data_IF_665134735629
#
_entry.id   IF_665134735629
#
_cell.length_a   1.000
_cell.length_b   1.000
_cell.length_c   1.000
_cell.angle_alpha   90.00
_cell.angle_beta   90.00
_cell.angle_gamma   90.00
#
_symmetry.space_group_name_H-M   'P 1'
#
loop_
_entity.id
_entity.type
_entity.pdbx_description
1 polymer ?
#
# COMPACT_ATOMS: atom_id res chain seq x y z
N UNK A 1 3.31 1.93 0.58
CA UNK A 1 4.73 1.23 0.57
C UNK A 1 5.22 0.65 -0.90
N UNK A 2 6.54 1.16 -1.22
CA UNK A 2 6.99 0.15 -2.30
C UNK A 2 7.97 -0.85 -2.22
N UNK A 3 8.15 -2.29 -2.81
CA UNK A 3 9.74 -2.81 -3.03
C UNK A 3 10.18 -2.42 -4.02
N UNK A 4 11.61 -2.02 -3.85
CA UNK A 4 12.43 -1.56 -4.83
C UNK A 4 13.39 -2.61 -5.04
N UNK A 5 13.78 -3.67 -6.35
CA UNK A 5 14.29 -4.04 -6.18
C UNK A 5 15.54 -3.84 -7.47
N UNK A 6 16.47 -3.73 -6.98
CA UNK A 6 17.80 -3.25 -8.15
C UNK A 6 18.74 -4.02 -8.69
N UNK A 7 19.10 -4.72 -9.52
CA UNK A 7 20.26 -5.32 -10.05
C UNK A 7 21.40 -3.95 -10.04
N UNK A 8 22.53 -4.04 -9.33
CA UNK A 8 23.61 -3.24 -9.90
C UNK A 8 24.62 -4.03 -9.56
N UNK A 9 25.87 -2.96 -9.80
CA UNK A 9 26.93 -3.92 -10.05
C UNK A 9 27.45 -4.01 -7.81
N UNK A 10 28.41 -4.95 -8.01
CA UNK A 10 28.97 -5.31 -7.03
C UNK A 10 29.69 -4.00 -6.33
N UNK A 11 30.27 -3.41 -7.05
CA UNK A 11 31.53 -2.26 -6.76
C UNK A 11 30.81 -0.87 -6.10
N UNK A 12 29.88 -0.77 -6.69
CA UNK A 12 28.96 0.10 -6.06
C UNK A 12 27.96 0.33 -5.03
N UNK A 13 28.44 -0.80 -4.33
CA UNK A 13 27.62 -1.39 -3.01
C UNK A 13 28.01 -0.65 -1.64
N UNK A 14 29.00 -0.59 -1.59
CA UNK A 14 29.55 0.07 -0.14
C UNK A 14 29.06 1.91 -0.71
N UNK A 15 28.99 2.36 -1.27
CA UNK A 15 28.75 3.69 -1.37
C UNK A 15 27.33 4.16 -1.53
N UNK A 16 26.75 2.51 -2.17
CA UNK A 16 25.17 2.43 -2.06
C UNK A 16 24.15 2.75 0.11
N UNK A 17 25.15 1.48 0.04
CA UNK A 17 24.90 1.62 1.11
C UNK A 17 25.19 3.21 2.12
N UNK A 18 25.57 3.31 2.37
CA UNK A 18 26.17 4.62 2.66
C UNK A 18 25.27 5.84 2.89
N UNK A 19 24.41 5.84 1.29
CA UNK A 19 23.31 6.76 0.90
C UNK A 19 22.07 6.20 1.35
N UNK A 20 22.01 4.67 1.48
CA UNK A 20 20.63 4.57 1.69
C UNK A 20 20.59 3.95 3.42
N UNK A 21 21.46 4.40 4.53
CA UNK A 21 21.67 4.90 5.92
C UNK A 21 20.17 6.03 5.95
N UNK A 22 20.42 6.80 5.52
CA UNK A 22 19.46 7.97 5.26
C UNK A 22 18.26 7.72 5.48
N UNK A 23 17.83 6.84 4.44
CA UNK A 23 15.96 6.55 4.41
C UNK A 23 15.91 4.97 5.31
N UNK A 24 14.58 5.33 5.88
CA UNK A 24 14.05 4.66 6.93
C UNK A 24 13.32 3.48 5.97
N UNK A 25 14.35 2.14 5.77
CA UNK A 25 14.35 0.76 5.08
C UNK A 25 13.76 0.05 5.82
N UNK A 26 12.53 -0.54 6.11
CA UNK A 26 11.95 -1.74 6.85
C UNK A 26 12.52 -2.98 5.99
N UNK A 27 12.72 -3.53 5.08
CA UNK A 27 13.81 -4.62 4.78
C UNK A 27 14.72 -4.33 3.97
N UNK A 28 15.65 -4.71 3.89
CA UNK A 28 16.81 -5.16 3.01
C UNK A 28 17.38 -6.44 3.03
N UNK A 29 17.34 -7.28 1.46
CA UNK A 29 18.05 -8.13 1.03
C UNK A 29 18.89 -7.86 0.14
N UNK A 30 19.93 -8.39 0.03
CA UNK A 30 21.09 -8.47 -0.74
C UNK A 30 21.58 -9.55 -1.37
N UNK A 31 21.81 -10.41 -2.50
CA UNK A 31 22.48 -11.64 -3.21
C UNK A 31 23.08 -10.90 -4.35
N UNK A 32 24.28 -11.56 -4.48
CA UNK A 32 25.27 -11.24 -5.09
C UNK A 32 25.06 -12.84 -6.08
N UNK A 33 25.05 -11.98 -7.67
CA UNK A 33 24.85 -12.71 -8.87
C UNK A 33 26.26 -12.63 -9.19
N UNK A 34 26.62 -14.08 -9.39
CA UNK A 34 27.81 -14.40 -10.06
C UNK A 34 27.41 -15.37 -11.80
N UNK A 35 28.05 -13.83 -12.49
CA UNK A 35 27.92 -14.16 -13.50
C UNK A 35 28.89 -15.69 -14.45
N UNK A 36 28.86 -16.87 -14.03
CA UNK A 36 29.98 -17.59 -14.22
C UNK A 36 29.76 -17.85 -15.86
N UNK A 37 28.92 -17.60 -16.36
CA UNK A 37 27.90 -18.75 -17.53
C UNK A 37 26.88 -17.52 -18.24
N UNK A 38 27.43 -16.15 -18.62
CA UNK A 38 27.02 -15.37 -19.76
C UNK A 38 28.09 -15.00 -20.36
N UNK A 39 28.58 -15.26 -21.20
CA UNK A 39 30.08 -15.58 -22.41
C UNK A 39 29.29 -13.98 -23.40
N UNK A 40 30.12 -13.07 -22.99
CA UNK A 40 29.77 -12.11 -23.44
C UNK A 40 30.60 -12.52 -25.63
N UNK A 41 29.47 -12.51 -26.11
CA UNK A 41 29.62 -12.53 -27.55
C UNK A 41 31.03 -11.97 -28.30
N UNK A 42 31.49 -11.44 -27.44
CA UNK A 42 32.58 -10.60 -28.04
C UNK A 42 33.99 -10.30 -26.87
N UNK A 43 33.90 -11.51 -26.39
CA UNK A 43 35.17 -11.47 -25.19
C UNK A 43 36.35 -12.58 -26.09
N UNK A 44 37.55 -12.71 -26.61
CA UNK A 44 38.44 -13.03 -27.09
C UNK A 44 38.79 -14.28 -25.49
N UNK A 45 38.72 -15.59 -26.37
CA UNK A 45 39.08 -16.89 -25.40
C UNK A 45 40.97 -16.76 -25.43
N UNK A 46 41.70 -16.04 -24.50
CA UNK A 46 43.26 -16.38 -24.74
C UNK A 46 43.41 -15.88 -23.00
N UNK A 47 43.86 -16.97 -22.36
CA UNK A 47 45.02 -16.87 -21.42
C UNK A 47 44.29 -15.75 -20.03
N UNK A 48 43.25 -15.77 -19.73
CA UNK A 48 42.97 -15.02 -18.80
C UNK A 48 41.58 -15.11 -18.46
N UNK A 49 41.38 -15.92 -17.79
CA UNK A 49 39.90 -16.00 -17.46
C UNK A 49 39.20 -15.10 -17.32
N UNK A 50 38.13 -15.06 -18.29
CA UNK A 50 36.65 -13.59 -18.51
C UNK A 50 36.50 -13.37 -17.21
N UNK A 51 37.07 -12.40 -16.57
CA UNK A 51 36.36 -11.59 -15.31
C UNK A 51 35.16 -11.82 -15.47
N UNK A 52 34.02 -12.28 -15.16
CA UNK A 52 32.92 -12.60 -15.19
C UNK A 52 32.14 -10.71 -14.67
N UNK A 53 30.99 -10.16 -15.07
CA UNK A 53 30.62 -8.83 -14.32
C UNK A 53 29.88 -9.28 -12.85
N UNK A 54 30.40 -8.63 -11.99
CA UNK A 54 30.04 -8.65 -10.85
C UNK A 54 28.71 -7.46 -10.33
N UNK A 55 27.45 -8.99 -10.12
CA UNK A 55 26.08 -7.79 -10.33
C UNK A 55 25.59 -8.33 -8.84
N UNK A 56 24.72 -7.41 -8.47
CA UNK A 56 24.43 -7.95 -6.75
C UNK A 56 23.06 -7.37 -6.95
N UNK A 57 21.80 -8.06 -6.87
CA UNK A 57 20.46 -7.83 -6.86
C UNK A 57 20.55 -7.14 -5.50
N UNK A 58 19.83 -6.12 -5.04
CA UNK A 58 19.32 -5.09 -3.82
C UNK A 58 17.44 -5.45 -3.78
N UNK A 59 17.18 -5.62 -2.55
CA UNK A 59 15.90 -5.76 -2.58
C UNK A 59 15.72 -4.83 -0.92
N UNK A 60 15.04 -3.72 -1.07
CA UNK A 60 14.44 -3.07 -0.60
C UNK A 60 12.66 -2.44 -0.56
N UNK A 61 12.81 -2.64 0.70
CA UNK A 61 11.34 -1.88 1.23
C UNK A 61 11.22 -0.44 1.92
N UNK A 62 10.40 0.40 1.47
CA UNK A 62 10.37 1.79 1.85
C UNK A 62 9.03 2.55 1.80
N UNK A 63 8.52 3.49 2.36
CA UNK A 63 7.74 4.42 2.10
C UNK A 63 7.73 4.50 0.87
N UNK A 64 6.09 5.33 0.47
CA UNK A 64 6.11 5.70 -0.85
C UNK A 64 6.68 6.72 -0.73
N UNK A 65 7.09 8.22 0.20
CA UNK A 65 7.59 8.78 0.45
C UNK A 65 8.86 8.91 -0.41
N UNK A 66 9.77 7.77 0.40
CA UNK A 66 10.66 7.65 -0.40
C UNK A 66 11.56 7.22 -1.30
N UNK A 67 10.25 6.41 -2.07
CA UNK A 67 10.54 5.57 -2.56
C UNK A 67 11.44 6.28 -4.15
N UNK A 68 10.57 6.92 -4.57
CA UNK A 68 11.51 8.44 -4.88
C UNK A 68 13.19 8.84 -5.23
N UNK A 69 13.04 8.93 -4.04
CA UNK A 69 14.45 9.44 -3.61
C UNK A 69 15.29 8.31 -3.46
N UNK A 70 14.79 7.04 -3.34
CA UNK A 70 15.95 6.41 -3.43
C UNK A 70 16.25 5.47 -4.60
N UNK A 71 15.57 5.42 -5.79
CA UNK A 71 15.53 5.32 -7.11
C UNK A 71 16.69 6.04 -7.66
N UNK A 72 15.94 7.40 -6.99
CA UNK A 72 17.31 8.82 -7.52
C UNK A 72 18.66 8.72 -6.91
N UNK A 73 18.46 7.95 -5.60
CA UNK A 73 19.87 7.93 -5.11
C UNK A 73 20.71 6.80 -6.03
N UNK A 74 20.05 5.68 -6.23
CA UNK A 74 20.63 4.47 -7.14
C UNK A 74 21.12 4.68 -8.06
N UNK A 75 20.54 5.59 -9.36
CA UNK A 75 20.74 6.14 -10.00
C UNK A 75 22.08 6.75 -10.37
N UNK A 76 22.08 7.61 -9.17
CA UNK A 76 23.20 8.68 -8.89
C UNK A 76 24.60 8.01 -8.65
N UNK A 77 24.26 6.90 -7.32
CA UNK A 77 25.56 5.90 -7.46
C UNK A 77 25.73 5.04 -8.71
N UNK A 78 24.66 4.91 -9.34
CA UNK A 78 25.41 4.05 -10.51
C UNK A 78 26.06 5.00 -11.29
N UNK A 79 25.93 5.89 -11.37
CA UNK A 79 27.07 6.79 -12.58
C UNK A 79 26.93 6.56 -13.66
N UNK A 80 28.51 6.44 -14.03
CA UNK A 80 28.59 6.33 -15.82
C UNK A 80 28.19 4.57 -15.49
N UNK A 81 27.65 3.27 -15.10
CA UNK A 81 27.50 2.23 -14.98
C UNK A 81 25.86 1.74 -15.41
N UNK A 82 24.78 2.71 -15.70
CA UNK A 82 23.42 2.80 -16.09
C UNK A 82 23.32 1.44 -16.71
N UNK A 83 24.04 1.23 -17.90
CA UNK A 83 23.62 -0.27 -18.98
C UNK A 83 23.47 -0.91 -18.05
N UNK A 84 24.02 -1.45 -16.59
CA UNK A 84 23.81 -2.32 -15.90
C UNK A 84 22.80 -2.47 -14.86
N UNK A 85 22.49 -1.10 -14.58
CA UNK A 85 21.19 -0.95 -13.44
C UNK A 85 19.94 -1.28 -13.49
N UNK A 86 19.63 -2.07 -13.20
CA UNK A 86 17.98 -2.21 -13.53
C UNK A 86 16.98 -2.13 -12.38
N UNK A 87 16.43 -1.40 -11.81
CA UNK A 87 15.50 -1.22 -11.18
C UNK A 87 13.71 -1.61 -11.54
N UNK A 88 13.27 -2.37 -10.55
CA UNK A 88 11.88 -3.15 -10.62
C UNK A 88 11.47 -1.99 -9.40
N UNK A 89 9.92 -1.73 -9.68
CA UNK A 89 9.26 -1.14 -8.35
C UNK A 89 7.95 -1.99 -8.60
N UNK A 90 7.76 -2.45 -7.66
CA UNK A 90 6.35 -3.49 -7.15
C UNK A 90 5.71 -2.30 -5.62
N UNK A 91 4.23 -2.60 -5.85
CA UNK A 91 3.86 -1.76 -5.13
C UNK A 91 3.46 -3.07 -3.60
N UNK A 92 3.67 -3.04 -2.34
CA UNK A 92 3.64 -3.36 -1.58
C UNK A 92 1.84 -3.05 -0.47
N UNK A 93 1.16 -3.99 -0.36
CA UNK A 93 0.27 -3.73 0.99
C UNK A 93 0.60 -3.25 2.18
N UNK A 94 1.27 -4.61 2.60
CA UNK A 94 1.91 -4.22 4.00
C UNK A 94 2.83 -5.20 4.28
N UNK A 95 3.71 -4.94 5.25
CA UNK A 95 4.46 -5.44 6.12
C UNK A 95 3.91 -6.37 7.13
N UNK A 96 4.22 -7.43 7.87
CA UNK A 96 4.16 -8.53 8.54
C UNK A 96 5.71 -8.50 9.40
N UNK A 97 5.72 -7.90 10.85
CA UNK A 97 6.86 -8.13 11.70
C UNK A 97 6.70 -9.37 12.37
N UNK A 98 7.28 -10.75 12.32
CA UNK A 98 7.04 -12.35 12.78
C UNK A 98 6.99 -12.25 14.46
N UNK A 99 8.60 -11.12 14.80
CA UNK A 99 8.87 -11.05 15.99
C UNK A 99 7.36 -10.74 16.98
N UNK A 100 6.98 -10.00 16.79
CA UNK A 100 5.76 -9.25 17.32
C UNK A 100 4.16 -9.37 16.64
N UNK A 101 4.77 -9.55 15.89
CA UNK A 101 2.83 -10.14 14.76
C UNK A 101 2.67 -8.70 14.55
N UNK A 102 3.16 -8.09 14.52
CA UNK A 102 2.75 -6.49 13.82
C UNK A 102 2.77 -6.14 12.78
N UNK A 103 1.67 -5.22 11.95
CA UNK A 103 1.66 -5.12 10.72
C UNK A 103 1.63 -3.85 10.46
N UNK A 104 2.92 -3.40 10.08
CA UNK A 104 3.15 -2.07 9.48
C UNK A 104 2.44 -1.61 8.55
N UNK A 105 1.59 -0.85 8.15
CA UNK A 105 1.03 -0.49 7.02
C UNK A 105 1.60 1.59 7.11
N UNK A 106 2.13 1.46 6.36
CA UNK A 106 2.08 2.85 5.54
C UNK A 106 0.53 3.54 5.55
N UNK A 107 0.43 4.33 7.12
CA UNK A 107 -0.94 5.03 6.85
C UNK A 107 -0.21 6.56 6.41
N UNK A 108 -0.36 6.98 5.41
CA UNK A 108 -0.12 8.42 5.30
C UNK A 108 -0.51 9.66 6.26
N UNK A 109 0.25 9.90 7.03
CA UNK A 109 -0.10 10.75 8.01
C UNK A 109 -0.77 12.11 7.18
N UNK A 110 -2.10 12.68 7.33
CA UNK A 110 -3.39 13.66 6.79
C UNK A 110 -2.35 14.47 7.17
N UNK A 111 -1.01 14.69 7.95
CA UNK A 111 -1.00 16.22 8.59
C UNK A 111 -0.04 17.03 7.54
N UNK A 112 0.32 16.98 6.06
CA UNK A 112 0.76 17.68 5.25
C UNK A 112 0.15 18.20 4.53
N UNK A 113 -1.42 18.87 4.82
CA UNK A 113 -2.55 19.91 4.27
C UNK A 113 -2.28 21.11 5.04
N UNK A 114 -1.82 21.22 6.47
CA UNK A 114 -2.13 22.87 6.49
C UNK A 114 -0.76 23.73 6.99
N UNK A 115 0.48 23.19 5.90
CA UNK A 115 1.86 24.11 6.06
C UNK A 115 2.03 24.83 4.64
N UNK A 116 1.22 24.44 3.97
CA UNK A 116 1.23 25.24 2.56
C UNK A 116 0.62 27.02 2.55
N UNK A 117 -0.34 26.97 3.30
CA UNK A 117 -1.50 28.01 3.05
C UNK A 117 -0.79 29.14 4.16
N UNK A 118 0.44 29.32 5.05
CA UNK A 118 0.70 30.06 5.43
C UNK A 118 2.12 30.78 5.39
N UNK A 119 2.41 30.88 3.85
CA UNK A 119 3.46 31.26 3.35
C UNK A 119 3.24 32.25 2.31
N UNK A 120 2.11 32.28 2.22
CA UNK A 120 1.42 33.25 0.81
C UNK A 120 0.52 34.80 1.88
N UNK A 121 0.70 35.10 2.66
CA UNK A 121 1.04 36.45 3.10
C UNK A 121 1.36 37.32 4.44
N UNK A 122 2.91 37.33 4.24
CA UNK A 122 3.71 38.48 4.41
C UNK A 122 4.04 39.11 3.94
N UNK A 123 3.72 40.14 2.70
CA UNK A 123 3.90 41.19 2.14
C UNK A 123 2.82 42.35 2.59
N UNK A 124 2.93 42.74 3.66
CA UNK A 124 2.31 44.36 3.31
C UNK A 124 2.52 45.28 4.85
N UNK A 125 3.72 46.63 5.15
CA UNK A 125 3.82 47.24 6.26
C UNK A 125 3.11 48.30 6.77
N UNK A 126 2.71 48.18 7.80
CA UNK A 126 2.77 49.41 8.61
C UNK A 126 1.51 49.81 9.38
N UNK A 127 1.62 50.80 10.93
CA UNK A 127 0.33 51.61 11.44
C UNK A 127 -0.64 50.95 12.73
N UNK A 128 0.08 51.17 13.64
CA UNK A 128 -0.65 50.53 14.58
C UNK A 128 -1.85 51.96 14.89
N UNK A 129 -2.69 50.87 15.68
CA UNK A 129 -2.94 51.83 17.03
C UNK A 129 -4.71 52.71 16.96
N UNK A 130 -5.63 51.73 17.38
CA UNK A 130 -6.30 52.43 18.55
C UNK A 130 -7.79 51.88 18.52
N UNK A 131 -8.64 51.17 19.89
CA UNK A 131 -10.01 51.99 19.89
C UNK A 131 -10.47 50.61 19.82
N UNK A 132 -11.30 50.37 21.25
CA UNK A 132 -12.77 49.89 21.95
C UNK A 132 -13.61 49.74 20.62
N UNK A 133 -14.39 48.50 21.02
CA UNK A 133 -15.72 48.43 21.88
C UNK A 133 -16.15 47.17 22.25
N UNK A 134 -17.00 46.69 23.13
CA UNK A 134 -18.22 45.77 23.24
C UNK A 134 -18.52 44.15 23.40
N UNK A 135 -18.90 43.83 24.81
CA UNK A 135 -19.19 42.81 24.83
C UNK A 135 -20.53 42.37 23.71
N UNK A 136 -20.82 40.69 24.08
CA UNK A 136 -22.14 40.47 24.09
C UNK A 136 -22.45 38.98 24.50
N UNK A 137 -22.04 38.24 25.49
CA UNK A 137 -22.99 36.89 25.94
C UNK A 137 -23.67 36.35 24.79
N UNK A 138 -23.80 35.26 24.20
CA UNK A 138 -25.09 34.55 24.59
C UNK A 138 -25.47 33.13 24.13
N UNK A 139 -25.43 32.37 24.99
CA UNK A 139 -25.60 30.71 25.01
C UNK A 139 -27.27 30.50 24.45
N UNK A 140 -27.25 28.90 23.58
CA UNK A 140 -28.86 28.42 23.92
C UNK A 140 -29.40 28.28 22.70
N UNK A 141 -29.45 26.56 22.57
CA UNK A 141 -30.89 26.40 21.94
C UNK A 141 -31.01 25.96 20.19
N UNK A 142 -30.72 24.17 20.36
CA UNK A 142 -31.97 23.57 19.59
C UNK A 142 -31.89 23.24 18.11
N UNK A 143 -32.03 21.58 18.13
CA UNK A 143 -32.62 20.80 17.45
C UNK A 143 -33.44 21.57 16.00
N UNK A 144 -32.70 20.59 14.62
CA UNK A 144 -33.99 20.36 13.64
C UNK A 144 -33.02 19.53 12.81
N UNK A 145 -33.84 18.02 13.16
CA UNK A 145 -33.83 16.78 12.42
C UNK A 145 -34.73 17.32 10.81
N UNK A 146 -33.92 17.57 9.92
CA UNK A 146 -34.59 17.66 8.17
C UNK A 146 -34.06 16.65 7.72
N UNK A 147 -35.07 15.81 6.59
CA UNK A 147 -34.78 14.68 6.39
C UNK A 147 -34.97 15.58 4.72
N UNK A 148 -33.44 15.47 4.38
CA UNK A 148 -33.56 16.03 2.91
C UNK A 148 -32.57 14.62 1.81
N UNK A 149 -33.10 14.09 1.10
CA UNK A 149 -32.72 12.95 0.37
C UNK A 149 -31.65 13.49 -0.36
N UNK A 150 -30.23 12.90 -0.11
CA UNK A 150 -29.04 12.67 -0.02
C UNK A 150 -28.91 11.68 -1.31
N UNK A 151 -28.06 11.92 -2.24
CA UNK A 151 -27.97 11.39 -2.95
C UNK A 151 -26.24 10.50 -1.92
N UNK A 152 -26.13 9.71 -1.76
CA UNK A 152 -25.04 9.07 -0.66
C UNK A 152 -23.55 9.53 -1.64
N UNK A 153 -23.23 10.80 -1.84
CA UNK A 153 -21.68 10.87 -1.62
C UNK A 153 -21.15 10.05 -0.58
N UNK A 154 -21.10 9.13 -0.70
CA UNK A 154 -20.01 8.12 0.33
C UNK A 154 -18.69 8.82 0.69
N UNK A 155 -18.63 9.94 1.34
CA UNK A 155 -17.61 10.60 1.92
C UNK A 155 -16.48 9.46 2.49
N UNK A 156 -15.50 9.48 1.46
CA UNK A 156 -14.37 8.44 1.30
C UNK A 156 -13.34 8.31 3.17
N UNK A 157 -13.88 7.55 4.13
CA UNK A 157 -13.82 7.17 5.30
C UNK A 157 -12.48 6.31 4.81
N UNK A 158 -11.44 6.06 4.75
CA UNK A 158 -10.55 5.14 4.54
C UNK A 158 -11.07 4.06 4.60
N UNK A 159 -11.47 2.88 4.06
CA UNK A 159 -12.10 1.60 4.30
C UNK A 159 -10.87 0.76 4.83
N UNK A 160 -11.31 0.28 6.14
CA UNK A 160 -10.27 -0.66 6.89
C UNK A 160 -9.92 -1.73 6.60
N UNK A 161 -10.80 -2.21 5.14
CA UNK A 161 -11.01 -3.49 4.17
C UNK A 161 -9.50 -3.49 3.72
N UNK A 162 -9.00 -5.09 3.40
CA UNK A 162 -7.91 -5.52 3.03
C UNK A 162 -8.88 -5.27 1.27
N UNK A 163 -7.40 -4.76 0.57
CA UNK A 163 -7.45 -4.72 -1.33
C UNK A 163 -8.59 -5.76 -1.68
N UNK A 164 -8.13 -7.17 -1.38
CA UNK A 164 -8.98 -8.03 -1.87
C UNK A 164 -10.25 -7.89 -1.48
N UNK A 165 -10.89 -8.16 -0.10
CA UNK A 165 -11.76 -7.74 0.51
C UNK A 165 -12.78 -6.16 0.15
N UNK A 166 -12.15 -5.37 -0.53
CA UNK A 166 -12.24 -4.04 -0.96
C UNK A 166 -12.76 -4.80 -2.12
N UNK A 167 -11.90 -5.20 -3.21
CA UNK A 167 -12.55 -5.55 -4.85
C UNK A 167 -13.48 -6.59 -4.41
N UNK A 168 -13.68 -8.04 -3.61
CA UNK A 168 -14.89 -8.49 -3.24
C UNK A 168 -15.97 -7.67 -3.53
N UNK A 169 -16.14 -6.50 -2.34
CA UNK A 169 -17.05 -5.86 -1.94
C UNK A 169 -17.62 -4.63 -3.20
N UNK A 170 -16.50 -4.23 -3.91
CA UNK A 170 -16.59 -3.51 -5.17
C UNK A 170 -18.04 -4.30 -6.35
N UNK A 171 -17.67 -5.64 -5.95
CA UNK A 171 -17.54 -6.65 -7.35
C UNK A 171 -19.94 -6.81 -6.79
N UNK A 172 -19.58 -7.36 -5.05
CA UNK A 172 -20.65 -7.35 -4.90
C UNK A 172 -21.45 -6.42 -4.41
N UNK A 173 -20.99 -4.87 -4.51
CA UNK A 173 -22.36 -3.89 -4.91
C UNK A 173 -22.39 -3.43 -6.31
N UNK A 174 -21.70 -3.52 -7.26
CA UNK A 174 -21.81 -3.37 -8.43
C UNK A 174 -22.87 -4.47 -8.66
N UNK A 175 -22.88 -5.64 -8.38
CA UNK A 175 -24.04 -6.94 -8.39
C UNK A 175 -25.53 -6.33 -7.85
N UNK A 176 -25.10 -6.07 -6.71
CA UNK A 176 -26.82 -5.19 -5.96
C UNK A 176 -27.01 -3.95 -6.85
N UNK A 177 -26.12 -3.43 -6.91
CA UNK A 177 -27.04 -2.15 -7.79
C UNK A 177 -27.28 -2.24 -9.23
N UNK A 178 -26.87 -3.36 -10.21
CA UNK A 178 -26.94 -3.91 -11.37
C UNK A 178 -28.39 -4.89 -11.20
N UNK A 179 -29.06 -4.95 -9.91
CA UNK A 179 -30.35 -6.11 -9.67
C UNK A 179 -31.06 -5.51 -8.76
N UNK A 180 -30.65 -4.25 -8.69
CA UNK A 180 -31.45 -3.57 -7.43
C UNK A 180 -33.15 -4.08 -7.33
N UNK A 181 -33.60 -3.89 -8.61
CA UNK A 181 -35.54 -3.62 -9.10
C UNK A 181 -35.84 -5.20 -8.65
N UNK A 182 -35.02 -5.95 -9.17
CA UNK A 182 -35.29 -7.59 -8.90
C UNK A 182 -35.07 -8.22 -7.48
N UNK A 183 -33.97 -7.71 -6.77
CA UNK A 183 -33.71 -8.34 -5.67
C UNK A 183 -34.56 -7.62 -4.48
N UNK A 184 -35.32 -6.23 -4.56
CA UNK A 184 -36.60 -5.34 -4.29
C UNK A 184 -38.13 -6.08 -4.43
N UNK A 185 -38.21 -6.89 -5.56
CA UNK A 185 -39.60 -7.36 -5.87
C UNK A 185 -39.58 -8.89 -5.65
N UNK A 186 -38.37 -9.55 -6.08
CA UNK A 186 -38.62 -11.03 -6.09
C UNK A 186 -38.13 -11.59 -4.73
N UNK A 187 -37.32 -10.77 -4.11
CA UNK A 187 -36.29 -11.47 -3.10
C UNK A 187 -36.43 -10.32 -1.68
N UNK A 188 -37.48 -9.12 -2.02
CA UNK A 188 -37.99 -8.57 -0.49
C UNK A 188 -36.70 -7.57 -0.06
N UNK A 189 -35.09 -7.45 -0.99
CA UNK A 189 -34.41 -7.34 -0.49
C UNK A 189 -34.31 -5.55 -0.26
N UNK A 190 -33.88 -4.67 0.73
CA UNK A 190 -34.24 -3.37 0.67
C UNK A 190 -33.17 -2.86 0.40
N UNK A 191 -32.26 -2.91 1.38
CA UNK A 191 -30.54 -2.08 1.69
C UNK A 191 -29.71 -3.08 1.26
N UNK A 192 -28.16 -2.50 0.94
CA UNK A 192 -27.06 -3.33 0.55
C UNK A 192 -26.54 -4.01 1.55
N UNK A 193 -26.98 -3.84 2.85
CA UNK A 193 -27.00 -4.21 4.29
C UNK A 193 -27.59 -5.71 3.80
N UNK A 194 -29.01 -5.85 4.15
CA UNK A 194 -29.50 -7.16 3.45
C UNK A 194 -29.83 -7.79 2.70
N UNK A 195 -28.69 -7.70 1.55
CA UNK A 195 -28.24 -8.07 0.28
C UNK A 195 -26.92 -9.05 0.91
N UNK A 196 -26.01 -8.63 1.54
CA UNK A 196 -25.12 -8.79 2.03
C UNK A 196 -25.47 -10.35 2.88
N UNK A 197 -26.24 -9.89 3.79
CA UNK A 197 -26.79 -10.73 4.80
C UNK A 197 -27.55 -12.05 4.77
N UNK A 198 -28.41 -11.96 3.62
CA UNK A 198 -28.51 -12.89 2.46
C UNK A 198 -27.67 -13.44 2.04
N UNK A 199 -26.78 -12.91 1.16
CA UNK A 199 -25.34 -13.81 0.63
C UNK A 199 -25.19 -14.80 1.98
N UNK A 200 -24.45 -13.91 2.88
CA UNK A 200 -23.53 -15.12 4.59
C UNK A 200 -24.54 -16.04 4.65
N UNK A 201 -26.04 -15.61 5.02
CA UNK A 201 -26.71 -16.53 5.64
C UNK A 201 -27.23 -18.09 4.35
N UNK A 202 -27.37 -17.54 3.48
CA UNK A 202 -27.61 -18.77 2.27
C UNK A 202 -25.80 -19.61 1.90
N UNK A 203 -24.83 -19.13 2.58
CA UNK A 203 -23.54 -19.31 1.80
C UNK A 203 -22.99 -20.27 3.09
N UNK A 204 -23.69 -20.23 4.90
CA UNK A 204 -22.89 -20.45 5.53
C UNK A 204 -23.61 -21.97 6.09
N UNK A 205 -24.80 -22.19 5.49
CA UNK A 205 -24.28 -24.08 5.30
C UNK A 205 -23.39 -24.73 4.37
N UNK A 206 -23.26 -24.34 3.36
CA UNK A 206 -22.18 -24.57 2.55
C UNK A 206 -20.64 -25.26 3.20
N UNK A 207 -20.29 -23.39 4.12
CA UNK A 207 -19.20 -23.96 4.65
C UNK A 207 -19.06 -24.97 5.41
N UNK A 208 -20.07 -24.83 6.23
CA UNK A 208 -20.17 -25.55 7.42
C UNK A 208 -19.95 -27.01 6.99
N UNK A 209 -20.69 -27.73 5.72
CA UNK A 209 -20.35 -29.02 5.52
C UNK A 209 -19.56 -29.25 4.81
N UNK A 210 -18.52 -28.22 4.15
CA UNK A 210 -17.09 -28.48 4.05
C UNK A 210 -16.53 -28.65 4.69
N UNK A 211 -16.42 -27.46 6.18
CA UNK A 211 -15.63 -27.83 7.02
C UNK A 211 -15.85 -29.30 8.31
N UNK A 212 -17.12 -29.65 8.15
CA UNK A 212 -16.92 -30.65 8.48
C UNK A 212 -16.48 -32.25 7.70
N UNK A 213 -16.93 -32.15 6.58
CA UNK A 213 -15.96 -32.95 5.63
C UNK A 213 -14.40 -33.36 5.89
N UNK A 214 -13.91 -31.57 5.56
CA UNK A 214 -12.50 -32.01 5.96
C UNK A 214 -11.84 -32.49 7.08
N UNK A 215 -12.86 -32.15 8.07
CA UNK A 215 -12.72 -32.61 9.75
C UNK A 215 -12.42 -34.19 9.42
N UNK A 216 -13.77 -34.78 8.87
CA UNK A 216 -13.91 -36.24 8.77
C UNK A 216 -12.90 -37.24 7.82
N UNK A 217 -12.33 -35.96 6.94
CA UNK A 217 -11.45 -36.66 5.61
C UNK A 217 -9.50 -36.45 6.71
N UNK A 218 -9.36 -35.62 7.27
CA UNK A 218 -8.76 -35.60 8.27
C UNK A 218 -8.39 -36.78 9.38
N UNK A 219 -9.59 -36.89 9.95
CA UNK A 219 -9.31 -37.92 10.81
C UNK A 219 -9.32 -39.67 10.11
N UNK A 220 -10.04 -39.80 9.06
CA UNK A 220 -9.82 -40.75 8.52
C UNK A 220 -8.44 -41.75 7.54
N UNK A 221 -7.63 -40.25 7.84
CA UNK A 221 -6.45 -40.25 7.45
C UNK A 221 -5.24 -40.88 8.59
N UNK A 222 -5.74 -40.71 9.53
CA UNK A 222 -4.82 -40.45 10.81
C UNK A 222 -5.17 -42.15 11.56
N UNK A 223 -6.59 -42.78 11.00
CA UNK A 223 -6.84 -44.20 11.79
C UNK A 223 -6.29 -45.17 10.50
N UNK A 224 -5.75 -44.79 9.55
CA UNK A 224 -5.20 -45.84 8.38
C UNK A 224 -3.81 -46.13 8.76
N UNK A 225 -3.19 -45.55 9.77
CA UNK A 225 -1.90 -45.98 9.82
C UNK A 225 -1.62 -47.01 11.22
#
# INVERSE_FOLDING_TARGET
>A
MKRIEAIVRTEIMPDLKIQLERFEIYGLSMHNITSTNITSRNGAVGRGGGLGEFLTKVELIVSDRDAKRVIDTISAVSGKHKEYTKIFVSSLEEIVDVSHMHVIKDLEDVNDSEDRTRKQDSSIASSGVDEEHGNYSNEDSTDRIDASSGEYEEQEKRSRLVPLQKYTLMRVLKFYNANKDTLRSEYRIKSFSDFVNFCILGYLPIIESEIKQQSIEGRSKLLRI
#
